data_IF_955145512991
#
_entry.id   IF_955145512991
#
_cell.length_a   1.000
_cell.length_b   1.000
_cell.length_c   1.000
_cell.angle_alpha   90.00
_cell.angle_beta   90.00
_cell.angle_gamma   90.00
#
_symmetry.space_group_name_H-M   'P 1'
#
loop_
_entity.id
_entity.type
_entity.pdbx_description
1 polymer ?
#
# COMPACT_ATOMS: atom_id res chain seq x y z
N UNK A 1 -6.79 25.72 2.24
CA UNK A 1 -6.07 24.04 2.64
C UNK A 1 -6.01 23.66 0.82
N UNK A 2 -4.25 23.23 0.96
CA UNK A 2 -4.23 23.24 -0.57
C UNK A 2 -4.78 21.44 -0.78
N UNK A 3 -5.61 21.15 -2.10
CA UNK A 3 -6.66 20.00 -2.23
C UNK A 3 -5.17 19.06 -3.11
N UNK A 4 -5.00 18.04 -1.52
CA UNK A 4 -4.19 16.78 -2.08
C UNK A 4 -4.80 16.03 -3.43
N UNK A 5 -4.16 16.53 -4.38
CA UNK A 5 -4.63 15.44 -5.68
C UNK A 5 -3.99 14.19 -5.50
N UNK A 6 -4.45 13.16 -5.31
CA UNK A 6 -4.38 11.95 -5.04
C UNK A 6 -3.54 11.09 -6.50
N UNK A 7 -2.77 10.39 -6.50
CA UNK A 7 -2.39 9.59 -7.67
C UNK A 7 -4.01 8.50 -8.39
N UNK A 8 -4.18 9.01 -9.48
CA UNK A 8 -4.95 7.55 -10.07
C UNK A 8 -4.26 6.30 -10.10
N UNK A 9 -5.27 5.37 -9.94
CA UNK A 9 -4.83 3.79 -9.94
C UNK A 9 -3.61 3.71 -10.76
N UNK A 10 -4.26 4.03 -12.48
CA UNK A 10 -3.00 3.82 -13.28
C UNK A 10 -1.09 3.69 -12.97
N UNK A 11 -0.87 5.25 -11.95
CA UNK A 11 0.12 5.58 -11.40
C UNK A 11 0.60 5.08 -10.43
N UNK A 12 -0.23 4.13 -9.67
CA UNK A 12 -0.05 3.67 -8.84
C UNK A 12 0.05 2.23 -8.85
N UNK A 13 -0.63 1.54 -10.12
CA UNK A 13 0.07 0.56 -10.50
C UNK A 13 1.55 -0.04 -11.10
N UNK A 14 1.50 1.57 -12.02
CA UNK A 14 3.02 1.58 -12.26
C UNK A 14 4.10 1.69 -11.32
N UNK A 15 4.10 2.31 -10.41
CA UNK A 15 4.82 2.66 -9.50
C UNK A 15 5.25 1.40 -8.15
N UNK A 16 3.96 0.42 -8.36
CA UNK A 16 4.21 -0.78 -7.42
C UNK A 16 4.78 -1.82 -8.01
N UNK A 17 5.05 -1.54 -9.52
CA UNK A 17 5.50 -2.15 -9.86
C UNK A 17 6.96 -2.36 -10.43
N UNK A 18 7.67 -1.00 -9.66
CA UNK A 18 9.20 -0.69 -9.49
C UNK A 18 9.51 -0.56 -8.05
N UNK A 19 9.34 -1.46 -7.01
CA UNK A 19 9.05 -1.37 -6.01
C UNK A 19 10.24 -0.59 -4.97
N UNK A 20 11.64 -1.04 -5.84
CA UNK A 20 13.21 -0.42 -5.36
C UNK A 20 13.38 1.17 -5.61
N UNK A 21 11.75 1.80 -6.10
CA UNK A 21 11.84 3.33 -6.34
C UNK A 21 10.45 3.79 -5.24
N UNK A 22 9.41 3.36 -5.47
CA UNK A 22 8.07 3.34 -4.73
C UNK A 22 8.03 3.45 -3.58
N UNK A 23 8.98 2.30 -2.57
CA UNK A 23 9.58 2.24 -1.46
C UNK A 23 10.58 2.68 -1.00
N UNK A 24 11.58 2.84 -1.83
CA UNK A 24 13.36 3.13 -1.43
C UNK A 24 13.52 4.35 -0.20
N UNK A 25 12.76 5.51 -0.15
CA UNK A 25 12.58 6.29 1.38
C UNK A 25 11.18 6.22 1.80
N UNK A 26 10.85 4.73 2.22
CA UNK A 26 9.45 4.80 3.06
C UNK A 26 9.87 3.10 3.80
N UNK A 27 10.28 2.58 3.17
CA UNK A 27 10.34 0.83 4.48
C UNK A 27 11.28 0.26 3.34
N UNK A 28 12.54 -0.01 3.89
CA UNK A 28 13.21 -1.21 3.05
C UNK A 28 12.91 -2.46 2.83
N UNK A 29 12.29 -3.29 3.84
CA UNK A 29 11.78 -4.10 3.53
C UNK A 29 10.51 -4.16 2.46
N UNK A 30 10.06 -3.64 2.31
CA UNK A 30 9.05 -3.49 1.03
C UNK A 30 9.84 -2.98 -0.31
N UNK A 31 10.86 -1.95 -0.28
CA UNK A 31 11.39 -1.69 -1.65
C UNK A 31 11.93 -2.62 -2.00
N UNK A 32 12.70 -4.10 -1.10
CA UNK A 32 12.96 -5.25 -1.54
C UNK A 32 12.51 -6.22 -1.83
N UNK A 33 11.51 -6.27 -1.12
CA UNK A 33 9.86 -7.22 -1.94
C UNK A 33 9.74 -7.25 -2.94
N UNK A 34 8.46 -7.94 -3.07
CA UNK A 34 7.52 -8.13 -4.73
C UNK A 34 5.78 -7.82 -4.69
N UNK A 35 5.56 -7.14 -5.74
CA UNK A 35 4.27 -7.52 -5.43
C UNK A 35 3.97 -8.93 -6.10
N UNK A 36 2.47 -9.46 -5.55
CA UNK A 36 2.00 -10.64 -6.21
C UNK A 36 1.91 -10.79 -7.77
N UNK A 37 2.23 -11.33 -8.64
CA UNK A 37 1.80 -11.15 -10.00
C UNK A 37 0.66 -12.37 -9.99
N UNK A 38 -0.58 -12.17 -10.98
CA UNK A 38 -1.28 -12.65 -11.84
C UNK A 38 -1.10 -12.87 -13.04
N UNK A 39 -1.54 -13.91 -13.77
CA UNK A 39 -1.59 -14.24 -15.38
C UNK A 39 -2.81 -13.97 -15.65
N UNK A 40 -3.40 -13.20 -16.84
CA UNK A 40 -4.66 -13.05 -17.25
C UNK A 40 -5.05 -14.50 -18.47
N UNK A 41 -6.26 -14.66 -19.02
CA UNK A 41 -6.35 -15.99 -19.89
C UNK A 41 -5.04 -15.99 -20.72
N UNK A 42 -4.78 -14.69 -21.41
CA UNK A 42 -3.88 -15.04 -21.99
C UNK A 42 -2.41 -15.01 -21.90
N UNK A 43 -2.16 -15.39 -20.28
CA UNK A 43 -0.86 -15.35 -19.81
C UNK A 43 -0.46 -14.58 -19.98
N UNK A 44 -0.34 -12.68 -19.72
CA UNK A 44 0.34 -12.24 -19.80
C UNK A 44 0.11 -11.96 -18.04
N UNK A 45 1.38 -11.48 -17.68
CA UNK A 45 1.93 -11.24 -16.62
C UNK A 45 1.03 -9.74 -16.22
N UNK A 46 0.58 -9.68 -14.97
CA UNK A 46 -0.33 -8.33 -14.22
C UNK A 46 0.19 -8.33 -13.02
N UNK A 47 0.15 -7.35 -11.89
CA UNK A 47 -0.13 -7.44 -10.51
C UNK A 47 -1.25 -7.71 -10.12
N UNK A 48 -1.34 -8.44 -8.80
CA UNK A 48 -2.66 -9.19 -8.32
C UNK A 48 -2.80 -7.62 -7.71
N UNK A 49 -3.93 -7.21 -7.56
CA UNK A 49 -4.76 -6.19 -7.32
C UNK A 49 -6.48 -5.82 -7.10
N UNK A 50 -6.96 -5.44 -6.03
CA UNK A 50 -8.57 -5.09 -5.55
C UNK A 50 -8.77 -4.10 -5.70
N UNK A 51 -9.33 -2.89 -6.15
CA UNK A 51 -10.24 -1.72 -6.50
C UNK A 51 -11.50 -1.17 -6.22
N UNK A 52 -11.82 -0.22 -5.49
CA UNK A 52 -12.83 0.37 -5.48
C UNK A 52 -13.07 1.75 -5.68
N UNK A 53 -14.11 2.85 -5.49
CA UNK A 53 -14.05 4.38 -5.39
C UNK A 53 -13.10 4.89 -4.47
N UNK A 54 -12.35 4.26 -3.54
CA UNK A 54 -11.90 5.16 -2.70
C UNK A 54 -10.56 4.66 -2.50
N UNK A 55 -9.70 3.11 -2.77
CA UNK A 55 -8.81 2.72 -2.90
C UNK A 55 -8.16 1.90 -3.69
N UNK A 56 -6.99 1.23 -4.35
CA UNK A 56 -6.76 0.01 -4.40
C UNK A 56 -5.29 -0.49 -3.97
N UNK A 57 -6.01 -1.56 -3.40
CA UNK A 57 -4.67 -2.77 -2.75
C UNK A 57 -4.35 -3.55 -3.23
N UNK A 58 -2.76 -3.28 -3.63
CA UNK A 58 -2.37 -4.27 -3.94
C UNK A 58 -1.58 -5.78 -3.00
N UNK A 59 -1.83 -7.06 -3.06
CA UNK A 59 -1.18 -8.13 -2.79
C UNK A 59 0.59 -8.03 -2.40
N UNK A 60 1.72 -7.93 -1.75
CA UNK A 60 2.62 -7.52 -1.93
C UNK A 60 3.55 -9.25 -0.85
N UNK A 61 5.03 -8.97 -0.97
CA UNK A 61 5.46 -9.91 -0.04
C UNK A 61 6.79 -9.33 0.07
N UNK A 62 7.24 -9.53 1.04
CA UNK A 62 8.60 -9.33 1.84
C UNK A 62 9.65 -10.84 2.30
N UNK A 63 10.78 -9.89 1.82
CA UNK A 63 11.60 -12.13 1.94
C UNK A 63 12.37 -11.94 2.86
N UNK A 64 12.32 -10.68 3.65
CA UNK A 64 13.20 -10.82 5.29
C UNK A 64 12.22 -9.77 6.25
N UNK A 65 11.46 -10.33 7.19
CA UNK A 65 11.18 -11.45 7.08
C UNK A 65 10.08 -11.84 6.01
N UNK A 66 10.06 -13.66 5.57
CA UNK A 66 9.38 -13.84 4.74
C UNK A 66 7.58 -13.67 5.01
N UNK A 67 7.00 -12.44 4.43
CA UNK A 67 5.59 -12.05 4.87
C UNK A 67 4.47 -10.88 3.75
N UNK A 68 3.55 -11.66 4.05
CA UNK A 68 2.26 -11.34 3.00
C UNK A 68 1.65 -9.52 4.00
N UNK A 69 1.61 -8.81 2.80
CA UNK A 69 1.13 -7.51 3.06
C UNK A 69 -0.21 -7.04 2.04
N UNK A 70 -1.16 -6.56 2.90
CA UNK A 70 -1.44 -5.26 1.83
C UNK A 70 -1.42 -4.07 1.50
N UNK A 71 -0.88 -3.82 0.38
CA UNK A 71 -0.39 -2.02 0.31
C UNK A 71 -1.57 -1.67 -0.19
N UNK A 72 -1.92 -0.69 0.86
CA UNK A 72 -3.78 0.39 0.42
C UNK A 72 -3.29 1.66 -0.23
N UNK A 73 -3.38 1.74 -1.36
CA UNK A 73 -3.12 2.89 -1.72
C UNK A 73 -4.62 4.18 -1.90
N UNK A 74 -4.80 5.25 -1.21
CA UNK A 74 -6.20 5.76 -1.47
C UNK A 74 -6.20 6.62 -2.65
N UNK A 75 -7.61 6.90 -3.51
CA UNK A 75 -7.62 7.62 -4.70
C UNK A 75 -8.34 8.85 -4.42
N UNK A 76 -8.40 8.85 -3.46
CA UNK A 76 -9.41 10.42 -3.50
C UNK A 76 -8.62 10.88 -1.97
N UNK A 77 -8.83 12.40 -1.75
CA UNK A 77 -8.72 13.08 -0.65
C UNK A 77 -9.88 13.40 0.16
N UNK A 78 -10.36 12.69 1.47
CA UNK A 78 -11.14 13.54 2.49
C UNK A 78 -10.01 13.46 3.08
N UNK A 79 -10.54 15.15 3.72
CA UNK A 79 -10.07 15.80 4.57
C UNK A 79 -9.62 14.69 6.09
N UNK A 80 -10.17 13.98 6.14
CA UNK A 80 -9.95 12.80 7.82
C UNK A 80 -9.66 11.57 7.61
N UNK A 81 -9.17 10.97 5.87
CA UNK A 81 -8.60 9.97 5.85
C UNK A 81 -7.01 9.97 6.58
N UNK A 82 -6.34 10.88 6.28
CA UNK A 82 -4.94 10.77 7.35
C UNK A 82 -4.74 10.97 8.44
N UNK A 83 -5.74 11.98 9.16
CA UNK A 83 -6.00 11.86 11.03
C UNK A 83 -6.82 10.69 11.48
N UNK A 84 -7.69 9.98 10.72
CA UNK A 84 -8.61 8.47 11.10
C UNK A 84 -7.45 7.40 10.88
N UNK A 85 -6.68 7.33 9.58
CA UNK A 85 -5.86 5.98 9.88
C UNK A 85 -4.08 5.64 10.22
N UNK A 86 -4.03 7.53 10.75
CA UNK A 86 -3.11 8.01 11.74
C UNK A 86 -3.34 7.61 12.91
N UNK A 87 -4.48 7.88 13.28
CA UNK A 87 -4.92 7.48 14.88
C UNK A 87 -5.70 6.08 14.69
N UNK A 88 -5.54 5.39 14.23
CA UNK A 88 -5.93 3.72 13.67
C UNK A 88 -4.47 2.85 14.06
N UNK A 89 -3.48 3.93 13.59
CA UNK A 89 -2.14 3.21 13.47
C UNK A 89 -1.76 2.93 14.72
N UNK A 90 -1.70 4.45 15.60
CA UNK A 90 -1.40 4.81 16.67
C UNK A 90 -1.65 3.89 18.03
N UNK A 91 -3.31 3.75 17.99
CA UNK A 91 -3.60 2.50 18.75
C UNK A 91 -3.69 1.20 18.66
N UNK A 92 -3.61 0.17 17.39
CA UNK A 92 -3.44 -0.57 17.03
C UNK A 92 -2.24 -0.91 17.71
N UNK A 93 -0.59 0.00 17.52
CA UNK A 93 0.31 -0.73 17.78
C UNK A 93 0.47 -0.73 19.69
N UNK A 94 -0.58 0.07 20.72
CA UNK A 94 -0.41 -0.09 21.78
C UNK A 94 -0.82 -1.19 22.73
N UNK A 95 -2.00 -1.40 21.61
CA UNK A 95 -2.88 -2.83 22.27
C UNK A 95 -1.93 -4.18 22.26
N UNK A 96 -2.19 -5.30 23.08
CA UNK A 96 -2.00 -6.33 22.82
C UNK A 96 -3.21 -7.21 22.96
N UNK A 97 -3.49 -7.29 21.48
CA UNK A 97 -4.82 -7.84 20.80
C UNK A 97 -3.87 -8.36 19.22
N UNK A 98 -3.07 -9.05 19.14
CA UNK A 98 -2.56 -9.41 17.90
C UNK A 98 -3.17 -10.73 17.10
N UNK A 99 -4.13 -11.45 17.95
CA UNK A 99 -4.67 -12.48 18.03
C UNK A 99 -6.31 -11.88 16.39
N UNK A 100 -6.57 -11.11 17.14
CA UNK A 100 -7.33 -10.68 16.36
C UNK A 100 -7.20 -9.37 15.55
N UNK A 101 -6.30 -8.43 15.30
CA UNK A 101 -6.19 -7.39 14.88
C UNK A 101 -4.74 -7.80 13.59
N UNK A 102 -5.04 -7.53 12.24
CA UNK A 102 -3.65 -7.49 11.69
C UNK A 102 -2.74 -6.46 11.81
N UNK A 103 -1.46 -6.71 11.10
CA UNK A 103 -0.38 -5.37 11.74
C UNK A 103 -0.76 -4.41 10.96
N UNK A 104 -0.64 -3.66 11.29
CA UNK A 104 -1.27 -2.20 10.32
C UNK A 104 -0.59 -0.70 10.63
N UNK A 105 0.39 -0.31 9.51
CA UNK A 105 0.91 0.65 9.76
C UNK A 105 0.64 1.85 8.70
N UNK A 106 0.02 2.84 8.99
CA UNK A 106 -0.15 4.07 8.37
C UNK A 106 1.28 4.94 7.72
N UNK A 107 1.25 5.07 6.78
CA UNK A 107 2.17 5.54 6.09
C UNK A 107 1.44 7.25 4.83
N UNK A 108 1.58 8.44 6.11
CA UNK A 108 1.58 9.88 5.67
C UNK A 108 2.40 10.30 4.35
N UNK A 109 3.58 9.96 3.74
CA UNK A 109 4.04 10.17 2.78
C UNK A 109 4.06 9.36 1.74
N UNK A 110 2.97 8.48 2.12
CA UNK A 110 2.45 7.51 0.94
C UNK A 110 3.90 6.96 0.19
N UNK A 111 3.65 6.06 -0.88
CA UNK A 111 4.53 5.62 -2.05
C UNK A 111 5.21 6.93 -3.00
N UNK A 112 6.38 6.53 -3.60
CA UNK A 112 6.65 7.30 -4.32
C UNK A 112 5.93 7.06 -6.08
N UNK A 113 5.57 8.21 -6.59
CA UNK A 113 4.24 7.85 -7.84
C UNK A 113 5.31 8.84 -8.93
N UNK A 114 5.38 8.97 -9.75
CA UNK A 114 5.74 9.21 -10.63
C UNK A 114 4.59 9.86 -11.93
#
# INVERSE_FOLDING_TARGET
MATVRYPNRTRYLSAVHHPQIAFKNLDQKLAAGKPVETKNAQGIKDLWFAAGGFACVFQYQTFNPNKRWAVRCFLQSTSSVANHYSRVSSHLKKINCRSYFTEFLFQDKGIKVK
#
